data_IF_433010957371
#
_entry.id   IF_433010957371
#
_cell.length_a   1.000
_cell.length_b   1.000
_cell.length_c   1.000
_cell.angle_alpha   90.00
_cell.angle_beta   90.00
_cell.angle_gamma   90.00
#
_symmetry.space_group_name_H-M   'P 1'
#
loop_
_entity.id
_entity.type
_entity.pdbx_description
1 polymer ?
#
# COMPACT_ATOMS: atom_id res chain seq x y z
N UNK A 1 -20.35 -14.38 11.11
CA UNK A 1 -18.72 -14.44 11.16
C UNK A 1 -18.61 -13.11 11.42
N UNK A 2 -17.17 -12.66 11.74
CA UNK A 2 -16.84 -11.63 11.29
C UNK A 2 -16.19 -11.16 9.98
N UNK A 3 -16.49 -10.28 9.73
CA UNK A 3 -16.31 -9.86 8.26
C UNK A 3 -14.89 -9.35 8.13
N UNK A 4 -14.19 -9.08 9.29
CA UNK A 4 -12.39 -8.31 9.45
C UNK A 4 -11.86 -10.02 9.66
N UNK A 5 -12.27 -10.82 10.45
CA UNK A 5 -11.79 -11.94 10.50
C UNK A 5 -11.35 -12.61 9.16
N UNK A 6 -12.70 -12.32 7.98
CA UNK A 6 -12.51 -13.22 6.83
C UNK A 6 -11.57 -12.89 5.90
N UNK A 7 -11.52 -11.01 5.76
CA UNK A 7 -11.06 -10.33 5.04
C UNK A 7 -9.49 -10.68 5.85
N UNK A 8 -9.15 -10.63 6.98
CA UNK A 8 -7.45 -10.57 7.48
C UNK A 8 -7.10 -12.67 6.76
N UNK A 9 -7.48 -13.25 6.91
CA UNK A 9 -7.38 -14.79 6.63
C UNK A 9 -7.27 -14.43 4.84
N UNK A 10 -8.04 -13.67 4.14
CA UNK A 10 -7.71 -14.18 2.67
C UNK A 10 -6.31 -13.21 2.58
N UNK A 11 -6.22 -12.48 3.27
CA UNK A 11 -4.80 -11.26 3.23
C UNK A 11 -3.29 -12.31 3.55
N UNK A 12 -3.57 -12.99 4.98
CA UNK A 12 -2.80 -13.79 4.83
C UNK A 12 -2.64 -15.17 4.15
N UNK A 13 -3.64 -15.42 3.59
CA UNK A 13 -3.54 -16.67 2.58
C UNK A 13 -3.01 -16.36 1.52
N UNK A 14 -3.13 -14.80 0.85
CA UNK A 14 -2.64 -14.73 -0.88
C UNK A 14 -1.50 -14.05 -0.24
N UNK A 15 -0.51 -13.38 0.71
CA UNK A 15 1.03 -12.87 1.15
C UNK A 15 1.58 -13.28 2.32
N UNK A 16 2.84 -13.43 2.74
CA UNK A 16 3.50 -13.23 3.61
C UNK A 16 4.10 -11.73 3.70
N UNK A 17 3.18 -11.10 4.35
CA UNK A 17 2.92 -9.83 4.92
C UNK A 17 4.16 -9.55 6.30
N UNK A 18 4.83 -8.69 6.29
CA UNK A 18 5.36 -8.33 7.88
C UNK A 18 5.08 -7.84 8.81
N UNK A 19 5.29 -8.36 10.16
CA UNK A 19 4.04 -8.37 11.40
C UNK A 19 3.55 -6.43 11.41
N UNK A 20 4.79 -5.84 10.99
CA UNK A 20 4.40 -4.26 11.13
C UNK A 20 3.07 -3.80 10.35
N UNK A 21 2.76 -4.22 8.80
CA UNK A 21 1.41 -4.03 8.36
C UNK A 21 0.86 -5.01 8.75
N UNK A 22 1.09 -6.55 9.18
CA UNK A 22 -0.49 -7.61 10.05
C UNK A 22 -0.93 -6.86 10.92
N UNK A 23 -0.05 -6.18 12.05
CA UNK A 23 -0.49 -5.23 13.26
C UNK A 23 -1.35 -4.05 12.53
N UNK A 24 -0.78 -3.32 12.02
CA UNK A 24 -1.58 -1.91 11.39
C UNK A 24 -3.01 -2.62 10.90
N UNK A 25 -3.05 -3.58 10.05
CA UNK A 25 -4.61 -3.94 9.18
C UNK A 25 -5.23 -4.64 9.79
N UNK A 26 -5.07 -5.14 11.39
CA UNK A 26 -5.94 -5.69 12.73
C UNK A 26 -6.97 -4.81 13.16
N UNK A 27 -5.77 -3.38 13.41
CA UNK A 27 -6.74 -2.17 13.80
C UNK A 27 -7.12 -1.06 12.84
N UNK A 28 -6.84 -1.62 11.71
CA UNK A 28 -7.75 -0.26 10.73
C UNK A 28 -8.13 -1.39 9.81
N UNK A 29 -9.22 -2.08 9.71
CA UNK A 29 -10.16 -2.08 9.10
C UNK A 29 -10.70 -1.12 7.53
N UNK A 30 -11.28 -0.22 8.14
CA UNK A 30 -11.07 0.60 7.16
C UNK A 30 -9.96 1.81 6.79
N UNK A 31 -9.99 2.41 5.20
CA UNK A 31 -8.99 3.31 4.79
C UNK A 31 -9.31 4.36 5.79
N UNK A 32 -8.01 5.34 5.66
CA UNK A 32 -7.56 6.19 5.95
C UNK A 32 -7.29 7.37 4.81
N UNK A 33 -8.22 7.85 4.76
CA UNK A 33 -7.74 10.01 3.36
C UNK A 33 -6.74 10.57 4.54
N UNK A 34 -5.54 10.94 4.31
CA UNK A 34 -4.66 12.30 4.92
C UNK A 34 -4.80 13.01 3.49
N UNK A 35 -5.02 14.17 4.18
CA UNK A 35 -4.76 15.45 3.62
C UNK A 35 -3.20 16.16 3.73
N UNK A 36 -1.99 15.91 2.61
CA UNK A 36 -1.06 16.53 3.18
C UNK A 36 -1.08 17.93 3.46
N UNK A 37 -0.47 18.34 4.49
CA UNK A 37 -0.24 19.78 4.29
C UNK A 37 1.13 21.20 4.04
N UNK A 38 1.82 20.23 3.80
CA UNK A 38 3.13 20.49 3.30
C UNK A 38 3.51 20.77 2.07
N UNK A 39 3.85 22.01 1.75
CA UNK A 39 4.38 22.75 0.58
C UNK A 39 5.32 21.89 -0.31
N UNK A 40 6.36 21.65 0.24
CA UNK A 40 7.56 20.58 0.01
C UNK A 40 7.04 19.12 -0.72
N UNK A 41 5.85 18.65 -0.10
CA UNK A 41 5.81 17.23 -1.28
C UNK A 41 4.12 17.01 -0.86
N UNK A 42 3.59 16.80 -1.53
CA UNK A 42 2.37 16.65 -2.24
C UNK A 42 0.93 17.64 -1.60
N UNK A 43 1.88 18.67 -1.56
CA UNK A 43 0.49 19.74 -1.17
C UNK A 43 -0.53 19.81 -1.90
N UNK A 44 -2.14 19.87 -0.77
CA UNK A 44 -3.06 19.52 -1.51
C UNK A 44 -3.61 18.10 -2.18
N UNK A 45 -2.22 17.30 -2.16
CA UNK A 45 -3.14 15.68 -2.56
C UNK A 45 -3.28 14.89 -1.18
N UNK A 46 -4.72 14.22 -1.45
CA UNK A 46 -5.04 13.15 -0.50
C UNK A 46 -4.14 11.57 -0.36
N UNK A 47 -3.69 11.25 0.10
CA UNK A 47 -3.42 10.25 -0.01
C UNK A 47 -4.27 9.33 0.97
N UNK A 48 -4.72 8.12 0.26
CA UNK A 48 -5.58 7.49 0.38
C UNK A 48 -4.64 5.70 1.22
N UNK A 49 -4.59 6.08 2.54
CA UNK A 49 -3.68 4.54 2.99
C UNK A 49 -5.03 3.39 3.42
N UNK A 50 -4.10 2.15 2.90
CA UNK A 50 -5.27 0.88 2.72
C UNK A 50 -5.48 0.15 4.14
N UNK A 51 -7.06 0.38 4.71
CA UNK A 51 -7.17 -0.69 5.80
C UNK A 51 -7.62 -1.84 5.60
N UNK A 52 -7.52 -3.35 6.33
CA UNK A 52 -7.77 -4.79 5.72
C UNK A 52 -9.20 -4.70 4.44
N UNK A 53 -9.53 -4.23 4.44
CA UNK A 53 -10.95 -4.03 3.66
C UNK A 53 -10.94 -3.79 2.61
N UNK A 54 -9.83 -2.69 1.94
CA UNK A 54 -9.48 -2.48 0.65
C UNK A 54 -7.75 -2.99 0.35
N UNK A 55 -6.96 -3.21 0.74
CA UNK A 55 -6.11 -4.05 0.20
C UNK A 55 -5.99 -4.94 -0.68
N UNK A 56 -6.39 -5.72 -0.77
CA UNK A 56 -6.57 -6.58 -2.22
C UNK A 56 -7.33 -6.17 -3.46
N UNK A 57 -8.22 -5.25 -3.36
CA UNK A 57 -8.69 -4.44 -4.66
C UNK A 57 -7.41 -3.21 -4.55
N UNK A 58 -7.40 -2.75 -3.96
CA UNK A 58 -6.15 -1.76 -3.93
C UNK A 58 -4.90 -2.52 -5.00
N UNK A 59 -4.84 -3.41 -5.15
CA UNK A 59 -3.87 -3.80 -6.04
C UNK A 59 -4.53 -3.64 -7.54
N UNK A 60 -5.51 -3.24 -7.82
CA UNK A 60 -6.58 -3.51 -9.12
C UNK A 60 -5.69 -2.38 -9.62
N UNK A 61 -5.20 -2.66 -11.44
CA UNK A 61 -4.79 -1.72 -11.87
C UNK A 61 -2.86 -1.53 -11.55
N UNK A 62 -2.13 -2.10 -10.77
CA UNK A 62 -1.03 -2.00 -10.25
C UNK A 62 -0.84 -3.29 -10.43
N UNK A 63 -0.37 -4.38 -9.82
CA UNK A 63 0.02 -5.97 -9.49
C UNK A 63 -0.98 -6.73 -10.00
N UNK A 64 -2.42 -6.53 -10.30
CA UNK A 64 -3.23 -7.30 -10.97
C UNK A 64 -4.21 -6.47 -11.67
N UNK A 65 -4.47 -6.99 -12.49
CA UNK A 65 -5.56 -6.52 -13.87
C UNK A 65 -6.72 -7.23 -14.00
N UNK A 66 -7.96 -6.81 -13.10
CA UNK A 66 -9.34 -7.17 -12.89
C UNK A 66 -9.79 -7.17 -14.06
N UNK A 67 -9.69 -7.19 -15.12
CA UNK A 67 -10.53 -7.21 -16.59
C UNK A 67 -10.01 -8.91 -17.13
N UNK A 68 -8.55 -8.95 -17.06
CA UNK A 68 -7.84 -9.84 -17.49
C UNK A 68 -8.25 -10.92 -16.70
N UNK A 69 -7.88 -10.89 -15.50
CA UNK A 69 -7.94 -11.25 -13.89
C UNK A 69 -6.51 -12.10 -13.28
N UNK A 70 -5.31 -11.47 -13.87
CA UNK A 70 -3.92 -11.86 -14.02
C UNK A 70 -3.13 -10.88 -13.23
N UNK A 71 -2.35 -11.74 -12.84
CA UNK A 71 -1.05 -10.53 -12.11
C UNK A 71 -0.48 -10.15 -13.57
N UNK A 72 0.03 -8.72 -13.44
CA UNK A 72 0.83 -7.83 -14.28
C UNK A 72 2.29 -8.30 -13.82
N UNK A 73 2.77 -8.98 -15.39
CA UNK A 73 4.13 -9.45 -15.04
C UNK A 73 5.21 -8.51 -15.08
N UNK A 74 5.29 -7.35 -15.21
CA UNK A 74 6.41 -6.22 -15.15
C UNK A 74 6.44 -6.07 -13.77
N UNK A 75 5.34 -6.04 -13.10
CA UNK A 75 5.11 -5.51 -11.43
C UNK A 75 5.84 -6.68 -10.48
N UNK A 76 6.52 -5.79 -9.46
CA UNK A 76 7.31 -6.58 -8.92
C UNK A 76 6.61 -7.44 -7.46
N UNK A 77 6.64 -8.72 -7.90
CA UNK A 77 5.91 -9.79 -6.94
C UNK A 77 5.66 -9.36 -5.27
N UNK A 78 6.79 -8.44 -4.83
CA UNK A 78 7.32 -8.46 -3.65
C UNK A 78 7.08 -6.52 -3.22
N UNK A 79 5.97 -6.31 -4.31
CA UNK A 79 5.42 -4.54 -3.89
C UNK A 79 4.32 -4.52 -3.95
N UNK A 80 3.90 -4.35 -2.13
CA UNK A 80 2.17 -4.35 -2.25
C UNK A 80 1.95 -3.05 -1.94
N UNK A 81 0.88 -2.47 -2.98
CA UNK A 81 0.75 -1.20 -2.66
C UNK A 81 -0.06 -1.00 -1.16
N UNK A 82 0.10 -0.05 -0.30
CA UNK A 82 -0.43 0.19 0.49
C UNK A 82 -0.95 1.11 0.77
N UNK A 83 -0.67 2.35 -0.34
CA UNK A 83 -1.88 3.81 -0.42
C UNK A 83 -1.65 3.96 -1.66
N UNK A 84 -1.98 5.03 -2.24
CA UNK A 84 -1.68 5.83 -3.09
C UNK A 84 -2.79 7.30 -3.33
N UNK A 85 -1.50 8.02 -4.05
CA UNK A 85 -1.49 9.62 -4.17
C UNK A 85 -2.26 9.56 -5.99
N UNK A 86 -3.74 9.89 -5.56
CA UNK A 86 -3.65 10.33 -7.53
C UNK A 86 -3.37 8.98 -8.47
N UNK A 87 -3.44 7.87 -7.85
CA UNK A 87 -2.95 6.43 -8.83
C UNK A 87 -1.33 6.47 -8.78
N UNK A 88 -0.18 7.51 -7.79
CA UNK A 88 0.46 7.25 -7.67
C UNK A 88 0.96 6.26 -6.86
N UNK A 89 1.24 5.07 -6.59
CA UNK A 89 1.21 3.93 -5.36
C UNK A 89 2.57 4.08 -4.25
N UNK A 90 2.10 4.21 -3.15
CA UNK A 90 3.17 3.71 -2.40
C UNK A 90 3.15 2.48 -1.75
N UNK A 91 4.09 1.42 -2.00
CA UNK A 91 4.42 -0.02 -2.04
C UNK A 91 5.34 -0.41 -0.74
N UNK A 92 4.80 -0.96 0.16
CA UNK A 92 5.96 -1.77 1.30
C UNK A 92 6.53 -2.74 0.12
N UNK A 93 8.09 -3.17 0.41
CA UNK A 93 8.14 -4.04 -0.04
C UNK A 93 8.56 -5.14 1.07
N UNK A 94 7.80 -6.07 0.94
CA UNK A 94 7.95 -7.43 1.70
C UNK A 94 9.22 -8.63 2.25
N UNK A 95 9.37 -8.38 1.06
CA UNK A 95 11.06 -9.04 1.00
C UNK A 95 12.21 -8.82 1.82
N UNK A 96 12.32 -7.26 2.28
CA UNK A 96 12.96 -6.73 2.96
C UNK A 96 12.93 -6.80 4.24
N UNK A 97 13.72 -6.89 5.57
CA UNK A 97 13.36 -7.15 7.20
C UNK A 97 12.97 -5.31 7.01
N UNK A 98 13.56 -4.40 6.63
CA UNK A 98 12.92 -3.35 7.16
C UNK A 98 11.83 -3.10 6.69
N UNK A 99 11.19 -3.56 5.88
CA UNK A 99 10.14 -3.21 4.93
C UNK A 99 9.96 -1.96 4.59
N UNK A 100 10.73 -1.33 3.22
CA UNK A 100 10.65 0.23 3.27
C UNK A 100 9.82 0.30 2.48
N UNK A 101 9.38 1.61 1.89
CA UNK A 101 8.35 2.38 1.25
C UNK A 101 8.79 2.77 0.16
N UNK A 102 8.03 2.44 -1.13
CA UNK A 102 8.29 2.84 -2.34
C UNK A 102 7.52 3.87 -3.14
N UNK A 103 7.97 4.69 -3.56
CA UNK A 103 7.05 5.49 -4.56
C UNK A 103 7.53 5.41 -6.03
N UNK A 104 5.68 5.59 -6.87
CA UNK A 104 6.47 5.59 -8.19
C UNK A 104 5.11 6.53 -9.01
N UNK A 105 5.68 7.60 -9.97
CA UNK A 105 4.41 8.67 -10.22
C UNK A 105 4.03 7.66 -11.81
N UNK A 106 2.70 7.82 -11.79
CA UNK A 106 1.66 6.72 -12.73
C UNK A 106 2.23 7.82 -13.81
N UNK A 107 2.02 6.95 -15.08
CA UNK A 107 1.63 7.78 -16.47
C UNK A 107 3.26 8.13 -16.82
N UNK A 108 4.22 7.78 -16.48
CA UNK A 108 5.41 7.67 -17.13
C UNK A 108 6.01 6.53 -17.79
N UNK A 109 5.11 5.87 -18.36
CA UNK A 109 5.61 4.71 -19.15
C UNK A 109 5.68 3.54 -19.15
N UNK A 110 6.72 3.28 -18.30
CA UNK A 110 7.30 2.60 -16.78
C UNK A 110 7.49 3.34 -15.17
N UNK A 111 7.07 2.12 -14.22
CA UNK A 111 6.90 2.56 -12.97
C UNK A 111 8.77 2.47 -12.33
N UNK A 112 9.16 3.84 -12.50
CA UNK A 112 10.22 3.95 -11.66
C UNK A 112 10.00 4.58 -10.50
N UNK A 113 10.42 3.47 -9.23
CA UNK A 113 10.50 3.17 -7.89
C UNK A 113 11.51 4.04 -7.55
N UNK A 114 11.28 5.22 -6.13
CA UNK A 114 11.85 5.98 -5.33
C UNK A 114 11.88 5.37 -3.80
N UNK A 115 12.86 4.85 -2.89
CA UNK A 115 12.67 4.88 -1.59
C UNK A 115 12.01 5.85 -1.09
N UNK A 116 10.85 6.33 -0.82
CA UNK A 116 10.02 7.01 0.15
C UNK A 116 10.47 7.46 1.34
N UNK A 117 10.12 5.66 2.19
CA UNK A 117 10.99 5.64 3.41
C UNK A 117 11.16 4.26 3.48
N UNK A 118 12.49 4.52 4.66
CA UNK A 118 13.11 2.99 5.41
C UNK A 118 12.59 1.98 5.87
N UNK A 119 10.73 2.31 6.16
CA UNK A 119 10.37 1.31 6.81
C UNK A 119 9.14 1.92 7.13
N UNK A 120 7.74 0.43 7.49
CA UNK A 120 6.68 0.93 7.42
C UNK A 120 6.35 1.81 8.84
N UNK A 121 6.66 1.97 9.65
CA UNK A 121 6.96 2.89 10.86
C UNK A 121 7.03 4.32 10.91
N UNK A 122 7.83 3.99 9.79
CA UNK A 122 8.78 5.76 9.22
C UNK A 122 7.34 6.64 8.22
N UNK A 123 6.93 5.40 7.58
CA UNK A 123 5.63 6.16 7.03
C UNK A 123 4.38 6.49 8.01
N UNK A 124 4.06 5.81 8.59
CA UNK A 124 3.12 5.66 9.35
C UNK A 124 3.37 7.36 10.21
N UNK A 125 4.24 7.42 10.74
CA UNK A 125 4.75 8.50 11.35
C UNK A 125 4.67 10.04 11.01
N UNK A 126 5.04 9.56 9.42
CA UNK A 126 4.97 10.90 8.09
C UNK A 126 3.92 11.41 7.94
N UNK A 127 2.66 10.67 8.14
CA UNK A 127 1.47 10.31 7.95
C UNK A 127 0.19 11.13 9.19
N UNK A 128 0.78 10.77 10.46
CA UNK A 128 0.80 11.72 11.77
C UNK A 128 -0.59 10.53 12.29
N UNK A 129 0.04 9.20 12.08
CA UNK A 129 -0.88 7.57 12.32
C UNK A 129 -0.28 7.12 13.46
N UNK A 130 -0.97 7.12 14.28
CA UNK A 130 -0.07 6.28 15.96
C UNK A 130 -1.38 4.70 15.98
#
# INVERSE_FOLDING_TARGET
MDDSFETMKKIEEKWKLPECLLEYLRTHPESQYIETEDEDSFDGIVIHLYGANDLIKGQEGYSYNPVEKTIIEDWNPNYIVIANADADPFCIDISDINSPIYYAMHGMGDWDFEEYCDSFESFLNLLGIQ
#
